data_IF_264670625180
#
_entry.id   IF_264670625180
#
_cell.length_a   1.000
_cell.length_b   1.000
_cell.length_c   1.000
_cell.angle_alpha   90.00
_cell.angle_beta   90.00
_cell.angle_gamma   90.00
#
_symmetry.space_group_name_H-M   'P 1'
#
loop_
_entity.id
_entity.type
_entity.pdbx_description
1 polymer ?
#
# COMPACT_ATOMS: atom_id res chain seq x y z
N UNK A 1 -18.04 -24.00 -44.38
CA UNK A 1 -17.38 -23.68 -45.49
C UNK A 1 -15.79 -23.01 -45.06
N UNK A 2 -14.45 -23.77 -46.12
CA UNK A 2 -13.22 -23.22 -45.81
C UNK A 2 -12.78 -21.78 -46.45
N UNK A 3 -11.72 -21.24 -45.89
CA UNK A 3 -10.36 -22.43 -45.39
C UNK A 3 -9.79 -21.84 -44.31
N UNK A 4 -8.96 -22.93 -43.57
CA UNK A 4 -7.20 -22.78 -43.16
C UNK A 4 -6.34 -21.63 -44.10
N UNK A 5 -5.40 -21.03 -43.57
CA UNK A 5 -4.64 -20.72 -43.57
C UNK A 5 -3.40 -20.70 -43.06
N UNK A 6 -2.25 -22.06 -43.30
CA UNK A 6 -1.36 -21.75 -42.34
C UNK A 6 -0.26 -20.76 -43.31
N UNK A 7 1.08 -20.14 -42.31
CA UNK A 7 2.43 -19.63 -42.78
C UNK A 7 3.42 -19.76 -42.22
N UNK A 8 4.24 -20.99 -42.23
CA UNK A 8 5.71 -20.68 -41.69
C UNK A 8 6.29 -20.02 -42.37
N UNK A 9 7.07 -18.96 -41.87
CA UNK A 9 8.20 -18.61 -42.57
C UNK A 9 9.65 -19.01 -41.78
N UNK A 10 10.04 -19.58 -41.93
CA UNK A 10 11.62 -19.59 -40.99
C UNK A 10 12.73 -18.41 -42.29
N UNK A 11 13.46 -18.00 -41.64
CA UNK A 11 14.78 -17.85 -41.96
C UNK A 11 15.74 -17.29 -40.73
N UNK A 12 17.07 -17.95 -40.99
CA UNK A 12 18.20 -18.00 -40.51
C UNK A 12 18.49 -16.81 -41.21
N UNK A 13 19.32 -15.69 -40.68
CA UNK A 13 21.15 -15.05 -40.89
C UNK A 13 21.66 -14.76 -39.72
N UNK A 14 22.96 -15.78 -39.65
CA UNK A 14 23.82 -15.22 -39.41
C UNK A 14 24.72 -14.20 -39.65
N UNK A 15 25.42 -13.46 -39.15
CA UNK A 15 26.63 -12.89 -39.55
C UNK A 15 27.70 -12.42 -38.29
N UNK A 16 28.44 -13.16 -38.62
CA UNK A 16 30.05 -12.81 -37.41
C UNK A 16 30.30 -11.44 -37.80
N UNK A 17 30.52 -11.22 -36.52
CA UNK A 17 31.32 -9.52 -36.15
C UNK A 17 33.16 -9.78 -36.32
N UNK A 18 33.60 -9.72 -36.75
CA UNK A 18 35.19 -9.43 -36.80
C UNK A 18 35.94 -9.35 -35.43
N UNK A 19 36.88 -9.63 -35.38
CA UNK A 19 37.93 -9.54 -34.61
C UNK A 19 38.72 -8.10 -35.01
N UNK A 20 38.72 -7.40 -33.38
CA UNK A 20 40.42 -6.50 -33.84
C UNK A 20 41.03 -6.65 -32.63
N UNK A 21 42.28 -7.08 -32.62
CA UNK A 21 42.61 -6.93 -31.82
C UNK A 21 43.54 -5.88 -31.25
N UNK A 22 43.55 -5.40 -30.08
CA UNK A 22 44.19 -4.54 -29.31
C UNK A 22 45.28 -5.11 -28.19
N UNK A 23 46.51 -5.47 -28.32
CA UNK A 23 47.59 -5.65 -27.20
C UNK A 23 47.43 -3.80 -27.05
N UNK A 24 47.62 -3.26 -25.65
CA UNK A 24 48.73 -3.91 -24.57
C UNK A 24 48.79 -2.68 -23.67
N UNK A 25 49.02 -3.01 -22.83
CA UNK A 25 50.02 -2.56 -21.53
C UNK A 25 49.03 -2.39 -19.62
N UNK A 26 49.97 -2.71 -19.16
CA UNK A 26 50.04 -2.85 -17.63
C UNK A 26 50.08 -1.48 -17.02
N UNK A 27 49.00 -1.07 -16.24
CA UNK A 27 49.36 0.33 -15.31
C UNK A 27 48.38 0.15 -13.74
N UNK A 28 49.81 -0.38 -13.27
CA UNK A 28 49.51 -0.85 -11.78
C UNK A 28 49.21 0.90 -10.92
N UNK A 29 48.33 1.18 -10.83
CA UNK A 29 48.44 2.32 -9.66
C UNK A 29 47.02 2.30 -8.90
N UNK A 30 47.11 1.98 -7.35
CA UNK A 30 45.71 1.58 -6.39
C UNK A 30 45.28 3.27 -6.58
N UNK A 31 43.86 2.83 -6.53
CA UNK A 31 43.28 4.07 -5.56
C UNK A 31 42.59 3.09 -5.21
N UNK A 32 41.80 2.90 -3.73
CA UNK A 32 40.68 2.25 -3.31
C UNK A 32 40.33 3.46 -3.25
N UNK A 33 38.92 2.96 -4.19
CA UNK A 33 37.88 3.83 -3.94
C UNK A 33 37.02 3.07 -3.27
N UNK A 34 37.91 3.89 -1.84
CA UNK A 34 36.74 4.12 -0.71
C UNK A 34 35.15 3.64 -0.85
N UNK A 35 34.53 3.23 -1.17
CA UNK A 35 32.94 2.90 -1.55
C UNK A 35 32.41 4.43 -0.25
N UNK A 36 32.56 5.34 -0.57
CA UNK A 36 31.96 7.03 0.05
C UNK A 36 30.55 6.27 0.27
N UNK A 37 30.33 5.64 1.73
CA UNK A 37 29.06 5.62 1.88
C UNK A 37 28.28 6.28 1.62
N UNK A 38 27.36 7.19 0.94
CA UNK A 38 26.75 7.87 0.49
C UNK A 38 26.62 8.89 2.02
N UNK A 39 27.45 10.12 1.96
CA UNK A 39 27.29 10.70 3.51
C UNK A 39 25.33 11.26 3.34
N UNK A 40 24.85 11.04 4.71
CA UNK A 40 23.77 11.17 4.93
C UNK A 40 23.43 12.64 4.48
N UNK A 41 22.94 12.87 3.42
CA UNK A 41 22.31 14.81 3.41
C UNK A 41 22.02 15.21 4.28
N UNK A 42 22.87 15.69 5.03
CA UNK A 42 22.32 16.74 6.82
C UNK A 42 21.11 17.41 5.86
N UNK A 43 19.98 17.17 6.19
CA UNK A 43 18.71 17.28 5.36
C UNK A 43 17.73 17.22 5.33
N UNK A 44 17.80 15.60 5.09
CA UNK A 44 16.64 14.98 4.79
C UNK A 44 15.88 14.88 5.93
N UNK A 45 14.75 15.79 6.42
CA UNK A 45 13.92 16.03 7.42
C UNK A 45 12.88 14.17 7.52
N UNK A 46 13.60 13.93 9.04
CA UNK A 46 12.47 12.67 8.98
C UNK A 46 11.49 12.84 9.95
N UNK A 47 10.65 12.45 8.94
CA UNK A 47 8.78 12.73 9.57
C UNK A 47 8.78 12.57 10.98
N UNK A 48 8.52 13.31 11.77
CA UNK A 48 7.78 13.07 13.02
C UNK A 48 6.40 12.69 13.74
N UNK A 49 6.99 11.64 14.24
CA UNK A 49 4.89 11.38 15.27
C UNK A 49 3.86 12.76 15.14
N UNK A 50 4.54 13.51 16.00
CA UNK A 50 3.80 15.01 16.58
C UNK A 50 3.32 15.84 15.11
N UNK A 51 4.45 15.38 14.21
CA UNK A 51 4.22 16.09 13.01
C UNK A 51 3.26 15.61 11.74
N UNK A 52 3.05 14.47 12.18
CA UNK A 52 1.76 13.86 11.35
C UNK A 52 0.27 13.84 11.52
N UNK A 53 0.02 14.37 10.96
CA UNK A 53 -1.91 14.33 10.61
C UNK A 53 -2.09 12.87 10.96
N UNK A 54 -3.35 12.52 11.81
CA UNK A 54 -4.23 11.85 11.65
C UNK A 54 -4.91 10.85 10.39
N UNK A 55 -5.11 9.96 9.87
CA UNK A 55 -5.78 9.76 8.59
C UNK A 55 -7.51 10.06 9.02
N UNK A 56 -8.42 10.54 7.49
CA UNK A 56 -9.21 10.71 7.86
C UNK A 56 -10.08 9.10 7.24
N UNK A 57 -10.93 8.37 7.88
CA UNK A 57 -11.78 7.70 7.21
C UNK A 57 -13.44 8.60 6.82
N UNK A 58 -13.58 8.84 5.80
CA UNK A 58 -15.15 9.28 5.30
C UNK A 58 -15.79 7.25 4.90
N UNK A 59 -17.27 7.80 5.85
CA UNK A 59 -18.56 7.19 5.41
C UNK A 59 -18.08 5.09 5.21
N UNK A 60 -17.09 5.10 6.91
CA UNK A 60 -17.51 3.43 6.87
C UNK A 60 -18.73 2.95 7.06
N UNK A 61 -19.05 1.91 6.08
CA UNK A 61 -20.35 1.31 5.61
C UNK A 61 -19.72 -0.22 6.32
N UNK A 62 -20.80 -0.98 6.72
CA UNK A 62 -20.48 -2.78 7.20
C UNK A 62 -21.79 -2.84 6.85
N UNK A 63 -21.75 -3.95 6.20
CA UNK A 63 -23.38 -4.87 5.61
C UNK A 63 -22.90 -6.53 6.07
N UNK A 64 -23.98 -7.11 7.27
CA UNK A 64 -24.10 -8.11 8.07
C UNK A 64 -25.27 -8.99 7.50
N UNK A 65 -25.47 -10.42 6.72
CA UNK A 65 -26.44 -11.05 6.29
C UNK A 65 -27.30 -11.69 7.95
N UNK A 66 -26.61 -11.59 8.51
CA UNK A 66 -26.96 -12.02 9.79
C UNK A 66 -26.23 -11.99 11.21
N UNK A 67 -26.84 -11.19 11.98
CA UNK A 67 -25.90 -10.79 13.07
C UNK A 67 -25.54 -12.03 14.17
N UNK A 68 -26.61 -12.77 13.92
CA UNK A 68 -25.97 -14.29 15.02
C UNK A 68 -24.67 -15.16 14.39
N UNK A 69 -24.52 -15.09 12.92
CA UNK A 69 -23.59 -15.78 12.34
C UNK A 69 -22.52 -15.21 11.59
N UNK A 70 -21.70 -14.62 11.98
CA UNK A 70 -20.43 -14.15 11.31
C UNK A 70 -19.75 -15.09 10.84
N UNK A 71 -19.78 -15.91 10.62
CA UNK A 71 -19.09 -16.96 9.81
C UNK A 71 -18.83 -16.55 8.28
N UNK A 72 -19.41 -16.00 7.69
CA UNK A 72 -19.78 -15.88 6.39
C UNK A 72 -19.14 -14.06 5.86
N UNK A 73 -18.59 -13.98 6.89
CA UNK A 73 -18.18 -12.32 6.91
C UNK A 73 -18.84 -11.58 6.77
N UNK A 74 -18.01 -9.95 6.51
CA UNK A 74 -18.86 -8.66 6.25
C UNK A 74 -18.59 -8.24 4.84
N UNK A 75 -19.77 -7.49 4.76
CA UNK A 75 -18.69 -6.24 3.87
C UNK A 75 -18.85 -5.06 4.24
N UNK A 76 -17.67 -4.55 3.79
CA UNK A 76 -16.94 -2.98 4.17
C UNK A 76 -16.46 -2.27 3.48
N UNK A 77 -17.14 -1.15 3.05
CA UNK A 77 -16.87 0.22 2.03
C UNK A 77 -16.33 1.25 2.77
N UNK A 78 -15.28 2.25 2.63
CA UNK A 78 -15.13 3.31 3.28
C UNK A 78 -13.72 4.32 1.95
N UNK A 79 -13.94 5.17 2.29
CA UNK A 79 -12.35 6.01 1.59
C UNK A 79 -11.67 6.50 3.26
N UNK A 80 -9.91 6.42 2.51
CA UNK A 80 -9.61 6.85 3.70
C UNK A 80 -8.96 7.73 2.69
N UNK A 81 -8.74 9.01 3.78
CA UNK A 81 -8.11 10.27 2.96
C UNK A 81 -5.80 10.30 4.35
N UNK A 82 -5.35 10.56 3.45
CA UNK A 82 -3.99 10.87 4.18
C UNK A 82 -3.52 12.45 4.03
N UNK A 83 -4.00 13.57 5.00
CA UNK A 83 -3.86 14.81 5.15
C UNK A 83 -2.83 15.30 5.24
N UNK A 84 -1.43 14.42 4.92
CA UNK A 84 -0.44 14.50 4.37
C UNK A 84 0.30 14.94 3.32
N UNK A 85 -0.13 14.04 2.64
CA UNK A 85 0.03 14.08 1.24
C UNK A 85 -0.91 14.43 0.66
N UNK A 86 -1.98 14.42 0.80
CA UNK A 86 -3.62 14.23 -0.01
C UNK A 86 -4.21 13.36 -0.91
N UNK A 87 -3.61 12.22 -0.74
CA UNK A 87 -4.17 10.90 -1.46
C UNK A 87 -5.38 10.79 -0.97
N UNK A 88 -6.19 9.75 -1.54
CA UNK A 88 -7.35 9.03 -0.90
C UNK A 88 -7.38 8.06 -1.53
N UNK A 89 -8.12 7.30 -1.14
CA UNK A 89 -8.13 5.23 -1.16
C UNK A 89 -9.46 5.09 -0.98
N UNK A 90 -10.17 4.18 -2.11
CA UNK A 90 -11.00 3.39 -1.09
C UNK A 90 -10.70 1.82 -1.22
N UNK A 91 -11.92 1.76 0.05
CA UNK A 91 -11.36 0.46 0.35
C UNK A 91 -13.03 -0.41 0.43
N UNK A 92 -13.01 -1.23 -0.57
CA UNK A 92 -14.32 -2.08 -0.30
C UNK A 92 -13.85 -3.77 -0.96
N UNK A 93 -14.70 -4.39 0.17
CA UNK A 93 -14.09 -5.90 0.56
C UNK A 93 -15.27 -6.46 1.02
N UNK A 94 -15.66 -7.58 0.51
CA UNK A 94 -16.89 -8.54 0.88
C UNK A 94 -15.79 -9.85 1.70
N UNK A 95 -16.63 -10.41 2.08
CA UNK A 95 -15.97 -11.71 3.34
C UNK A 95 -14.93 -10.75 4.20
N UNK A 96 -15.61 -9.88 4.93
CA UNK A 96 -14.68 -9.50 5.78
C UNK A 96 -14.50 -10.16 7.02
N UNK A 97 -13.34 -10.92 7.97
CA UNK A 97 -13.10 -11.38 8.53
C UNK A 97 -12.52 -11.03 9.64
N UNK A 98 -13.12 -10.49 11.14
CA UNK A 98 -12.29 -9.74 12.57
C UNK A 98 -10.88 -10.52 12.54
N UNK A 99 -9.86 -9.18 12.95
CA UNK A 99 -8.40 -9.83 12.99
C UNK A 99 -8.06 -10.27 11.70
N UNK A 100 -8.25 -9.61 10.77
CA UNK A 100 -7.57 -10.56 9.42
C UNK A 100 -7.40 -8.55 8.71
N UNK A 101 -5.96 -9.04 8.10
CA UNK A 101 -5.47 -7.53 7.54
C UNK A 101 -5.97 -7.33 5.48
N UNK A 102 -6.54 -6.63 5.43
CA UNK A 102 -7.05 -6.33 3.83
C UNK A 102 -6.33 -5.16 3.58
N UNK A 103 -6.51 -5.13 2.05
CA UNK A 103 -5.55 -4.30 1.22
C UNK A 103 -6.63 -3.31 0.52
N UNK A 104 -6.16 -1.90 0.52
CA UNK A 104 -6.88 -1.36 -0.33
C UNK A 104 -6.37 -1.18 -1.88
N UNK A 105 -7.37 -0.67 -3.05
CA UNK A 105 -7.41 -1.23 -3.92
C UNK A 105 -5.91 -0.21 -5.07
N UNK A 106 -5.47 0.96 -3.94
CA UNK A 106 -4.47 1.73 -5.10
C UNK A 106 -3.36 1.52 -4.32
N UNK A 107 -2.96 1.70 -2.91
CA UNK A 107 -1.73 2.17 -2.67
C UNK A 107 -1.11 1.70 -1.24
N UNK A 108 -1.16 0.05 -1.65
CA UNK A 108 -1.20 -0.77 -0.19
C UNK A 108 -1.18 -0.06 1.36
N UNK A 109 -2.59 0.67 1.19
CA UNK A 109 -2.86 0.78 2.38
C UNK A 109 -3.51 -0.57 2.68
N UNK A 110 -3.18 -1.09 3.91
CA UNK A 110 -3.88 -1.93 4.80
C UNK A 110 -4.78 -1.27 5.98
N UNK A 111 -5.58 -2.28 6.27
CA UNK A 111 -6.76 -1.98 7.09
C UNK A 111 -7.11 -3.25 7.78
N UNK A 112 -7.54 -3.26 9.09
CA UNK A 112 -8.12 -4.40 9.80
C UNK A 112 -9.24 -3.94 10.87
N UNK A 113 -10.30 -4.77 10.97
CA UNK A 113 -10.96 -4.69 12.27
C UNK A 113 -10.78 -5.65 13.35
N UNK A 114 -11.01 -5.04 14.73
CA UNK A 114 -10.64 -5.83 15.72
C UNK A 114 -12.05 -6.85 16.19
N UNK A 115 -11.78 -7.93 16.83
CA UNK A 115 -12.88 -9.39 16.54
C UNK A 115 -14.11 -8.69 16.92
N UNK A 116 -14.48 -7.79 17.61
CA UNK A 116 -16.13 -7.10 17.65
C UNK A 116 -16.64 -6.06 16.72
N UNK A 117 -15.55 -5.75 15.86
CA UNK A 117 -15.49 -5.20 14.97
C UNK A 117 -15.85 -3.20 15.47
N UNK A 118 -15.09 -3.19 16.59
CA UNK A 118 -15.68 -1.78 17.40
C UNK A 118 -14.27 -0.99 17.22
N UNK A 119 -13.02 -1.75 16.58
CA UNK A 119 -11.80 -0.96 16.40
C UNK A 119 -11.44 -1.18 15.03
N UNK A 120 -11.06 0.17 14.35
CA UNK A 120 -10.60 -0.23 12.73
C UNK A 120 -8.75 -0.25 13.43
N UNK A 121 -7.81 -0.87 12.47
CA UNK A 121 -6.90 -0.29 12.65
C UNK A 121 -6.01 -0.33 11.18
N UNK A 122 -5.34 1.03 10.54
CA UNK A 122 -5.09 1.32 9.52
C UNK A 122 -3.20 1.10 9.43
N UNK A 123 -2.89 0.85 8.49
CA UNK A 123 -1.42 1.17 8.10
C UNK A 123 -1.27 1.76 6.93
N UNK A 124 -0.53 2.79 6.81
CA UNK A 124 -0.36 3.90 5.47
C UNK A 124 0.94 3.17 5.47
N UNK A 125 1.61 3.24 3.58
CA UNK A 125 2.78 3.28 3.57
C UNK A 125 2.87 4.32 2.38
N UNK A 126 3.85 5.03 2.83
CA UNK A 126 4.08 6.49 1.59
C UNK A 126 5.81 5.43 0.91
N UNK A 127 5.05 6.08 -0.90
CA UNK A 127 6.44 5.60 -1.34
C UNK A 127 7.48 6.76 -1.25
N UNK A 128 8.83 6.59 -1.25
CA UNK A 128 10.22 6.97 -1.60
C UNK A 128 9.10 8.38 -2.33
N UNK A 129 9.89 9.74 -1.58
CA UNK A 129 9.36 11.14 -2.45
C UNK A 129 8.02 11.60 -1.72
N UNK A 130 6.82 10.62 -1.51
CA UNK A 130 6.01 10.89 -1.05
C UNK A 130 5.56 11.82 0.36
N UNK A 131 5.90 11.55 1.12
CA UNK A 131 5.56 11.77 2.53
C UNK A 131 6.67 12.95 2.65
N UNK A 132 8.25 12.63 2.00
CA UNK A 132 9.17 13.38 2.58
C UNK A 132 9.73 14.16 0.92
N UNK A 133 9.94 14.98 0.40
CA UNK A 133 9.91 14.76 -1.05
C UNK A 133 11.22 14.54 -1.47
N UNK A 134 12.69 15.01 -1.20
CA UNK A 134 13.93 15.23 -0.78
C UNK A 134 14.35 13.55 -0.53
N UNK A 135 13.71 12.42 -0.30
CA UNK A 135 14.07 11.31 0.92
C UNK A 135 13.58 9.94 0.05
N UNK A 136 14.86 9.11 -0.41
CA UNK A 136 14.78 8.00 -0.82
C UNK A 136 14.33 6.79 0.14
N UNK A 137 13.71 7.12 1.28
CA UNK A 137 13.45 6.01 1.90
C UNK A 137 11.77 5.85 1.52
N UNK A 138 11.18 5.20 1.63
CA UNK A 138 9.80 4.97 1.85
C UNK A 138 9.49 4.64 3.37
N UNK A 139 8.39 5.42 3.83
CA UNK A 139 7.45 5.75 5.18
C UNK A 139 6.32 4.29 5.44
N UNK A 140 6.46 4.12 6.66
CA UNK A 140 5.23 3.14 7.26
C UNK A 140 4.81 3.84 8.13
N UNK A 141 3.06 4.02 8.05
CA UNK A 141 2.80 4.87 9.22
C UNK A 141 1.71 3.59 9.33
N UNK A 142 1.28 3.56 11.12
CA UNK A 142 -0.28 2.72 11.56
C UNK A 142 -0.50 3.91 12.67
N UNK A 143 -2.01 3.23 12.78
CA UNK A 143 -3.10 3.62 14.13
C UNK A 143 -3.99 3.00 14.08
N UNK A 144 -4.46 3.07 15.45
CA UNK A 144 -6.13 2.24 15.17
C UNK A 144 -6.88 3.53 16.03
N UNK A 145 -8.32 3.63 16.56
CA UNK A 145 -9.14 4.27 16.81
C UNK A 145 -10.95 3.35 17.07
N UNK A 146 -11.22 3.86 17.73
CA UNK A 146 -12.57 3.05 17.87
C UNK A 146 -13.61 3.44 17.01
N UNK A 147 -14.51 2.55 16.37
CA UNK A 147 -15.37 3.12 15.32
C UNK A 147 -16.85 2.36 16.19
N UNK A 148 -17.75 4.30 15.88
CA UNK A 148 -19.02 4.86 16.59
C UNK A 148 -19.81 4.18 15.53
N UNK A 149 -20.65 2.82 15.76
CA UNK A 149 -21.29 2.22 14.78
C UNK A 149 -22.92 2.69 15.02
N UNK A 150 -23.70 3.18 13.84
CA UNK A 150 -24.89 3.43 13.52
C UNK A 150 -25.38 2.33 12.92
N UNK A 151 -26.52 1.46 13.26
CA UNK A 151 -27.07 0.05 12.57
C UNK A 151 -28.56 0.42 13.43
N UNK A 152 -28.93 -0.46 11.36
CA UNK A 152 -30.49 -0.14 11.54
C UNK A 152 -30.25 -2.07 10.81
N UNK A 153 -31.65 -2.76 11.27
CA UNK A 153 -31.67 -3.68 10.99
C UNK A 153 -32.13 -3.80 9.00
N UNK A 154 -31.94 -4.79 8.36
CA UNK A 154 -31.55 -5.13 6.81
C UNK A 154 -32.29 -6.08 6.28
N UNK A 155 -33.55 -6.48 7.41
CA UNK A 155 -34.44 -7.86 7.01
C UNK A 155 -34.51 -8.62 8.21
N UNK A 156 -34.87 -9.73 7.78
CA UNK A 156 -35.64 -10.34 8.92
C UNK A 156 -33.91 -10.99 10.43
N UNK A 157 -32.70 -10.52 9.77
CA UNK A 157 -31.20 -11.28 10.55
C UNK A 157 -30.21 -10.00 10.38
N UNK A 158 -30.44 -9.56 8.91
CA UNK A 158 -29.26 -8.89 8.43
C UNK A 158 -29.31 -7.69 9.17
N UNK A 159 -28.20 -7.17 9.03
CA UNK A 159 -27.83 -5.64 9.58
C UNK A 159 -26.98 -4.53 8.75
N UNK A 160 -27.00 -3.24 8.48
CA UNK A 160 -26.46 -2.40 7.92
C UNK A 160 -26.18 -1.21 8.98
N UNK A 161 -24.53 -0.91 9.50
CA UNK A 161 -24.45 -0.23 9.97
C UNK A 161 -23.22 0.79 9.17
N UNK A 162 -23.30 2.15 9.85
CA UNK A 162 -22.66 3.49 9.15
C UNK A 162 -21.92 3.96 10.23
N UNK A 163 -21.11 4.44 9.80
CA UNK A 163 -19.92 5.40 10.93
C UNK A 163 -19.66 6.63 10.25
N UNK A 164 -20.00 7.74 10.96
CA UNK A 164 -19.92 9.10 10.54
C UNK A 164 -18.16 9.12 10.12
N UNK A 165 -17.61 10.16 9.27
CA UNK A 165 -16.40 10.48 9.32
C UNK A 165 -15.93 10.89 10.68
N UNK A 166 -14.47 10.36 10.89
CA UNK A 166 -13.48 9.68 11.95
C UNK A 166 -12.33 9.89 11.56
N UNK A 167 -11.41 10.31 12.46
CA UNK A 167 -9.66 10.39 12.33
C UNK A 167 -9.04 9.24 12.95
N UNK A 168 -7.93 8.71 12.18
CA UNK A 168 -7.36 7.33 12.78
C UNK A 168 -5.80 7.97 13.51
N UNK A 169 -5.54 8.46 14.60
CA UNK A 169 -4.50 8.88 15.21
C UNK A 169 -2.89 8.04 14.67
N UNK A 170 -2.08 8.95 13.86
CA UNK A 170 -0.72 7.97 13.63
C UNK A 170 -0.32 7.75 15.15
N UNK A 171 -0.07 6.20 15.73
CA UNK A 171 0.71 5.65 16.60
C UNK A 171 1.89 5.71 16.62
N UNK A 172 2.68 5.12 15.75
CA UNK A 172 3.79 4.75 15.25
C UNK A 172 4.28 5.21 13.23
N UNK A 173 5.12 5.83 13.23
CA UNK A 173 6.00 5.87 11.71
C UNK A 173 7.23 5.16 11.75
N UNK A 174 7.67 4.99 10.91
CA UNK A 174 9.27 3.79 10.34
C UNK A 174 9.57 4.74 9.22
N UNK A 175 10.72 4.72 8.96
CA UNK A 175 11.48 4.58 7.49
C UNK A 175 11.40 3.33 6.94
N UNK A 176 11.44 2.54 6.00
CA UNK A 176 11.86 1.44 5.18
C UNK A 176 12.95 1.86 4.78
N UNK A 177 13.99 1.06 4.91
CA UNK A 177 14.94 0.93 3.38
C UNK A 177 14.93 0.32 2.82
#
# INVERSE_FOLDING_TARGET
MFPKSSYRLSQDSTSPFSMMQFTTLLGIFGAATALAAPAFQAGVETPRLNDTKPFEIDRLYMEMDSVWDTSYGVTIKFSITDPNTGLNTFCNMTDVHPSTAYACTRDQTKWSLNTDFSKISVEWIWASGELVPASDAAYRANGTTTVNWNCASSGRYGQQCFANAFSVPVQTISGTA
#
